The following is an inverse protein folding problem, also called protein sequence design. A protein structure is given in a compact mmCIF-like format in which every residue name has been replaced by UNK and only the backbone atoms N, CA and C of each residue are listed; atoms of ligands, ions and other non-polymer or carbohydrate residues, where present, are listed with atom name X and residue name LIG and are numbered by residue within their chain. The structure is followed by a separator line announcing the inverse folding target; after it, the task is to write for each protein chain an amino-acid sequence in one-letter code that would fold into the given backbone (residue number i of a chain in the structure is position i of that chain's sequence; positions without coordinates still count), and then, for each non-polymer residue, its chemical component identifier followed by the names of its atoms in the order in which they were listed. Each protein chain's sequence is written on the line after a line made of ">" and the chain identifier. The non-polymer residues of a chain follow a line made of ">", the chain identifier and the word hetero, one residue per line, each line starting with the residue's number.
data_IF_405136408027
#
_entry.id   IF_405136408027
#
_cell.length_a   1.000
_cell.length_b   1.000
_cell.length_c   1.000
_cell.angle_alpha   90.00
_cell.angle_beta   90.00
_cell.angle_gamma   90.00
#
_symmetry.space_group_name_H-M   'P 1'
#
loop_
_entity.id
_entity.type
_entity.pdbx_description
1 polymer ?
#
# COMPACT_ATOMS: atom_id res chain seq x y z
N UNK A 1 -19.61 -8.85 6.88
CA UNK A 1 -18.48 -7.83 7.10
C UNK A 1 -17.58 -7.44 6.22
N UNK A 2 -17.31 -6.11 5.60
CA UNK A 2 -16.16 -5.20 4.88
C UNK A 2 -14.82 -4.93 5.55
N UNK A 3 -13.97 -6.42 5.13
CA UNK A 3 -12.66 -6.25 6.17
C UNK A 3 -11.52 -5.67 4.96
N UNK A 4 -10.73 -4.78 5.62
CA UNK A 4 -9.61 -4.52 4.49
C UNK A 4 -8.05 -5.12 5.71
N UNK A 5 -7.25 -5.42 4.17
CA UNK A 5 -6.32 -6.15 4.58
C UNK A 5 -4.99 -5.54 4.04
N UNK A 6 -3.83 -5.26 4.77
CA UNK A 6 -2.73 -4.51 4.20
C UNK A 6 -1.44 -5.24 4.95
N UNK A 7 -0.43 -5.15 4.08
CA UNK A 7 1.12 -5.31 4.84
C UNK A 7 1.45 -4.11 5.15
N UNK A 8 2.23 -3.72 6.26
CA UNK A 8 2.44 -2.28 6.98
C UNK A 8 4.34 -2.24 7.26
N UNK A 9 4.68 -1.38 6.40
CA UNK A 9 6.14 -1.19 6.36
C UNK A 9 6.61 0.20 6.91
N UNK A 10 5.43 0.94 7.67
CA UNK A 10 5.70 2.51 8.15
C UNK A 10 4.89 3.46 7.27
N UNK A 11 4.18 3.12 6.67
CA UNK A 11 3.23 4.26 6.16
C UNK A 11 1.59 4.94 6.96
N UNK A 12 2.19 5.30 8.24
CA UNK A 12 1.52 6.19 9.19
C UNK A 12 0.05 7.05 8.51
N UNK A 13 1.01 7.97 7.59
CA UNK A 13 -0.33 8.77 7.47
C UNK A 13 -1.13 8.16 6.14
N UNK A 14 -0.73 7.14 4.94
CA UNK A 14 -1.44 6.71 4.30
C UNK A 14 -2.50 5.65 5.33
N UNK A 15 -1.69 5.05 5.69
CA UNK A 15 -2.63 4.18 7.07
C UNK A 15 -3.67 5.02 7.12
N UNK A 16 -3.64 6.39 8.10
CA UNK A 16 -4.40 6.74 9.38
C UNK A 16 -5.09 7.51 7.62
N UNK A 17 -5.39 8.04 6.78
CA UNK A 17 -6.65 8.06 5.65
C UNK A 17 -7.05 7.09 5.30
N UNK A 18 -5.93 5.97 5.39
CA UNK A 18 -7.20 4.48 5.02
C UNK A 18 -8.13 4.50 5.82
N UNK A 19 -7.64 4.66 7.21
CA UNK A 19 -8.46 4.07 8.32
C UNK A 19 -10.14 5.05 8.35
N UNK A 20 -9.36 6.59 7.71
CA UNK A 20 -10.83 7.20 7.72
C UNK A 20 -11.93 7.53 7.07
N UNK A 21 -11.08 6.76 5.39
CA UNK A 21 -11.83 6.91 4.28
C UNK A 21 -12.71 5.70 3.98
N UNK A 22 -11.90 4.51 4.27
CA UNK A 22 -12.71 3.55 4.23
C UNK A 22 -13.68 2.78 4.99
N UNK A 23 -14.13 2.54 4.41
CA UNK A 23 -15.86 2.07 5.53
C UNK A 23 -15.74 0.71 5.87
N UNK A 24 -14.60 0.13 5.60
CA UNK A 24 -14.22 -1.31 6.32
C UNK A 24 -14.62 -1.10 8.02
N UNK A 25 -15.79 -2.35 8.22
CA UNK A 25 -15.96 -3.09 9.47
C UNK A 25 -14.70 -3.25 10.42
N UNK A 26 -13.91 -4.06 9.83
CA UNK A 26 -12.50 -4.18 10.58
C UNK A 26 -11.51 -4.35 9.24
N UNK A 27 -10.14 -3.94 9.99
CA UNK A 27 -8.68 -3.88 9.70
C UNK A 27 -7.87 -4.59 9.69
N UNK A 28 -6.61 -5.58 8.91
CA UNK A 28 -6.20 -6.44 9.06
C UNK A 28 -5.15 -5.64 8.90
N UNK A 29 -3.71 -5.25 10.04
CA UNK A 29 -2.26 -5.00 9.74
C UNK A 29 -1.77 -5.71 10.04
N UNK A 30 -0.98 -6.21 9.08
CA UNK A 30 0.43 -7.29 8.93
C UNK A 30 1.87 -6.65 9.23
N UNK A 31 2.59 -6.72 10.36
CA UNK A 31 3.92 -5.99 10.28
C UNK A 31 4.54 -6.97 10.65
N UNK A 32 6.08 -7.13 9.89
CA UNK A 32 7.47 -7.22 10.21
C UNK A 32 8.24 -6.80 11.07
N UNK A 33 9.21 -8.32 12.17
CA UNK A 33 9.82 -7.17 12.64
C UNK A 33 11.33 -6.56 11.86
N UNK A 34 11.84 -7.12 10.47
CA UNK A 34 12.62 -6.57 9.73
C UNK A 34 11.59 -6.12 8.60
N UNK A 35 12.85 -5.06 7.65
CA UNK A 35 12.22 -4.85 6.02
C UNK A 35 13.06 -5.60 5.63
N UNK A 36 11.91 -5.71 4.04
CA UNK A 36 11.93 -6.65 3.52
C UNK A 36 13.52 -7.58 2.97
N UNK A 37 14.45 -6.57 3.32
CA UNK A 37 16.21 -6.74 2.46
C UNK A 37 16.83 -7.23 4.17
N UNK A 38 15.83 -7.41 4.87
CA UNK A 38 16.59 -7.87 6.43
C UNK A 38 16.70 -6.85 7.29
N UNK A 39 17.21 -6.04 7.24
CA UNK A 39 17.36 -4.97 8.85
C UNK A 39 15.94 -5.23 9.25
N UNK A 40 16.49 -5.09 10.50
CA UNK A 40 15.61 -5.02 11.70
C UNK A 40 15.03 -3.55 11.65
N UNK A 41 13.97 -3.61 12.04
CA UNK A 41 12.83 -2.76 12.63
C UNK A 41 12.23 -2.92 13.61
N UNK A 42 11.58 -1.73 14.32
CA UNK A 42 10.89 -1.69 15.61
C UNK A 42 9.80 -2.19 14.95
N UNK A 43 8.66 -2.98 15.45
CA UNK A 43 7.23 -2.57 14.91
C UNK A 43 6.51 -1.01 15.10
N UNK A 44 6.46 -0.65 13.73
CA UNK A 44 6.17 0.53 13.52
C UNK A 44 4.81 1.55 14.21
N UNK A 45 4.11 0.37 14.03
CA UNK A 45 2.66 0.56 14.27
C UNK A 45 2.20 0.03 15.77
N UNK A 46 3.34 -0.43 16.30
CA UNK A 46 3.08 -0.42 18.03
C UNK A 46 3.67 1.06 18.54
N UNK A 47 4.94 1.83 17.90
CA UNK A 47 5.68 2.50 18.18
C UNK A 47 4.21 4.17 17.73
N UNK A 48 3.84 3.82 17.24
CA UNK A 48 2.35 5.16 16.84
C UNK A 48 1.34 5.02 17.13
N UNK A 49 1.14 4.18 18.35
CA UNK A 49 -0.47 3.42 18.83
C UNK A 49 -1.13 5.00 19.24
N UNK A 50 -0.37 5.88 19.43
CA UNK A 50 -1.49 7.05 19.99
C UNK A 50 -1.91 7.98 18.86
N UNK A 51 -1.22 7.88 17.40
CA UNK A 51 -2.05 8.00 16.07
C UNK A 51 -3.82 7.18 15.18
N UNK A 52 -3.65 6.20 15.85
CA UNK A 52 -4.65 5.46 15.94
C UNK A 52 -5.58 5.05 16.42
N UNK A 53 -5.32 5.37 17.58
CA UNK A 53 -6.48 5.06 18.96
C UNK A 53 -7.82 5.08 18.61
N UNK A 54 -8.59 6.23 17.76
CA UNK A 54 -9.54 6.05 17.24
C UNK A 54 -9.99 4.98 16.67
N UNK A 55 -9.32 4.31 16.10
CA UNK A 55 -9.49 3.11 15.21
C UNK A 55 -8.88 1.64 15.63
N UNK A 56 -8.83 1.51 16.52
CA UNK A 56 -8.04 0.55 17.41
C UNK A 56 -8.82 -0.68 17.92
N UNK A 57 -10.37 -0.50 18.16
CA UNK A 57 -11.13 -1.30 18.59
C UNK A 57 -11.56 -1.90 16.90
N UNK A 58 -11.29 -1.63 15.71
CA UNK A 58 -11.78 -2.09 14.18
C UNK A 58 -10.21 -2.70 13.57
N UNK A 59 -9.48 -2.58 14.38
CA UNK A 59 -7.86 -2.88 13.85
C UNK A 59 -7.65 -4.51 14.57
N UNK A 60 -6.92 -5.43 13.92
CA UNK A 60 -6.87 -6.71 13.72
C UNK A 60 -5.41 -6.84 13.47
N UNK A 61 -4.39 -5.97 14.65
CA UNK A 61 -3.00 -5.47 14.28
C UNK A 61 -2.37 -7.21 14.55
N UNK A 62 -1.41 -7.52 13.71
CA UNK A 62 -0.66 -9.05 13.43
C UNK A 62 0.54 -8.70 13.72
N UNK A 63 1.71 -8.95 14.52
CA UNK A 63 3.15 -9.31 14.42
C UNK A 63 3.62 -10.61 13.67
N UNK A 64 4.33 -10.44 12.84
CA UNK A 64 5.09 -11.50 12.80
C UNK A 64 6.99 -11.68 12.89
N UNK A 65 7.24 -12.53 12.65
CA UNK A 65 8.94 -12.62 12.25
C UNK A 65 9.22 -12.77 11.47
N UNK A 66 10.22 -11.97 10.66
CA UNK A 66 10.78 -12.06 9.24
C UNK A 66 11.00 -13.17 9.08
N UNK A 67 10.53 -13.81 7.61
CA UNK A 67 10.82 -15.42 7.58
C UNK A 67 12.88 -15.39 7.32
N UNK A 68 13.67 -14.04 7.15
CA UNK A 68 15.11 -13.83 7.62
C UNK A 68 15.56 -14.54 5.91
N UNK A 69 15.13 -14.62 4.64
CA UNK A 69 15.65 -14.96 3.30
C UNK A 69 16.73 -13.63 2.77
N UNK A 70 17.70 -14.10 2.55
CA UNK A 70 18.37 -13.36 1.74
C UNK A 70 18.00 -12.51 0.66
N UNK A 71 17.00 -13.32 0.01
CA UNK A 71 16.47 -12.77 -0.51
C UNK A 71 14.93 -11.71 -0.08
N UNK A 72 15.17 -10.82 -0.94
CA UNK A 72 14.07 -9.88 -0.31
C UNK A 72 12.52 -9.74 -0.55
N UNK A 73 12.47 -10.71 -1.91
CA UNK A 73 11.05 -10.79 -2.19
C UNK A 73 10.25 -12.24 -1.35
N UNK A 74 11.38 -12.76 -0.75
CA UNK A 74 10.89 -14.13 0.22
C UNK A 74 10.74 -13.73 1.03
N UNK A 75 10.79 -12.22 1.69
CA UNK A 75 10.31 -11.74 2.88
C UNK A 75 9.12 -10.73 2.77
N UNK A 76 9.29 -10.30 1.61
CA UNK A 76 7.77 -9.71 1.30
C UNK A 76 6.47 -10.77 0.89
N UNK A 77 6.67 -12.17 0.13
CA UNK A 77 5.88 -12.93 0.30
C UNK A 77 5.36 -13.25 1.39
N UNK A 78 6.27 -13.81 2.58
CA UNK A 78 6.39 -14.44 3.54
C UNK A 78 5.17 -13.08 4.75
N UNK A 79 5.45 -11.18 4.43
CA UNK A 79 4.35 -10.73 5.15
C UNK A 79 3.20 -11.05 4.46
N UNK A 80 2.48 -11.24 3.07
CA UNK A 80 1.45 -10.99 2.71
C UNK A 80 0.86 -12.12 2.70
N UNK A 81 1.31 -13.41 2.57
CA UNK A 81 0.30 -14.72 3.22
C UNK A 81 0.20 -14.48 4.58
N UNK A 82 0.83 -13.48 5.51
CA UNK A 82 0.53 -14.12 6.80
C UNK A 82 -0.75 -13.31 6.68
N UNK A 83 -1.04 -12.19 5.89
CA UNK A 83 -2.52 -11.54 5.52
C UNK A 83 -3.55 -12.62 5.27
N UNK A 84 -3.25 -13.12 4.76
CA UNK A 84 -4.20 -14.65 4.64
C UNK A 84 -4.68 -15.62 5.74
N UNK A 85 -3.22 -15.52 7.00
CA UNK A 85 -3.37 -16.49 8.14
C UNK A 85 -4.26 -15.65 8.81
N UNK A 86 -4.34 -14.35 8.94
CA UNK A 86 -4.54 -13.31 9.92
C UNK A 86 -6.17 -13.19 9.34
N UNK A 87 -6.34 -13.39 8.19
CA UNK A 87 -8.32 -13.38 7.69
C UNK A 87 -8.66 -14.85 8.11
N UNK A 88 -7.79 -15.46 8.05
CA UNK A 88 -8.05 -17.02 8.19
C UNK A 88 -8.78 -16.61 9.85
N UNK A 89 -8.00 -16.55 10.77
CA UNK A 89 -8.35 -16.46 12.20
C UNK A 89 -9.57 -15.60 12.40
N UNK A 90 -9.96 -14.78 11.80
CA UNK A 90 -10.88 -13.97 12.01
C UNK A 90 -12.79 -14.42 12.10
N UNK A 91 -12.75 -15.95 11.51
CA UNK A 91 -13.84 -16.64 11.43
C UNK A 91 -14.47 -15.94 10.61
N UNK A 92 -14.20 -15.29 9.57
CA UNK A 92 -15.64 -14.74 8.38
C UNK A 92 -16.15 -15.49 8.07
N UNK A 93 -17.76 -15.17 7.44
CA UNK A 93 -18.65 -15.80 7.03
C UNK A 93 -18.09 -15.65 5.49
N UNK A 94 -18.70 -16.32 4.86
CA UNK A 94 -18.21 -16.84 3.52
C UNK A 94 -18.57 -15.77 2.38
N UNK A 95 -19.83 -15.29 2.37
CA UNK A 95 -19.94 -13.81 2.01
C UNK A 95 -19.76 -12.83 2.71
N UNK A 96 -18.63 -12.37 3.67
CA UNK A 96 -17.59 -11.23 4.28
C UNK A 96 -16.69 -10.87 3.05
N UNK A 97 -17.29 -9.49 2.52
CA UNK A 97 -16.22 -9.36 1.58
C UNK A 97 -14.75 -8.67 2.08
N UNK A 98 -13.40 -9.18 1.78
CA UNK A 98 -12.19 -8.88 1.67
C UNK A 98 -12.22 -8.22 0.75
N UNK A 99 -10.82 -7.08 1.15
CA UNK A 99 -9.93 -6.02 0.12
C UNK A 99 -8.55 -5.80 0.73
N UNK A 100 -8.28 -6.99 -0.01
CA UNK A 100 -6.63 -7.08 -0.44
C UNK A 100 -6.17 -6.04 -1.04
N UNK A 101 -4.95 -5.49 -0.63
CA UNK A 101 -4.36 -4.21 -1.23
C UNK A 101 -2.86 -3.54 -0.42
N UNK A 102 -1.87 -3.22 -1.22
CA UNK A 102 -1.15 -2.20 0.01
C UNK A 102 -1.24 -1.23 0.58
N UNK A 103 -0.73 -0.95 1.52
CA UNK A 103 -0.77 0.57 2.51
C UNK A 103 -1.49 1.88 1.69
N UNK A 104 -0.65 1.77 0.57
CA UNK A 104 -0.92 3.39 -0.48
C UNK A 104 -1.63 3.17 -1.44
N UNK A 105 -2.77 1.70 -1.41
CA UNK A 105 -3.93 1.80 -2.68
C UNK A 105 -5.12 1.94 -1.80
N UNK A 106 -5.44 2.84 -2.37
CA UNK A 106 -7.46 3.04 -1.81
C UNK A 106 -8.25 2.70 -2.94
N UNK A 107 -9.17 1.72 -2.72
CA UNK A 107 -10.40 1.37 -3.49
C UNK A 107 -11.63 2.18 -3.31
N UNK A 108 -12.50 1.92 -3.80
CA UNK A 108 -13.39 2.42 -4.24
C UNK A 108 -15.06 1.73 -4.15
N UNK A 109 -15.05 1.92 -3.24
CA UNK A 109 -16.37 1.10 -2.19
C UNK A 109 -17.64 1.08 -2.89
N UNK A 110 -17.91 2.30 -3.92
CA UNK A 110 -18.80 2.28 -4.74
C UNK A 110 -19.10 1.82 -6.13
N UNK A 111 -17.58 0.55 -5.49
CA UNK A 111 -16.91 -0.47 -7.20
C UNK A 111 -17.12 -1.93 -6.57
N UNK A 112 -17.53 -2.53 -5.10
CA UNK A 112 -16.96 -3.31 -4.86
C UNK A 112 -18.56 -4.87 -5.42
N UNK A 113 -17.69 -6.01 -5.98
CA UNK A 113 -18.66 -6.51 -6.23
C UNK A 113 -17.95 -8.04 -5.79
N UNK A 114 -19.23 -9.08 -5.51
CA UNK A 114 -19.24 -10.13 -4.73
C UNK A 114 -18.15 -11.25 -5.48
N UNK A 115 -17.67 -11.58 -6.35
CA UNK A 115 -16.80 -12.27 -6.74
C UNK A 115 -15.36 -11.42 -7.05
N UNK A 116 -14.28 -12.31 -7.26
CA UNK A 116 -13.07 -11.64 -7.42
C UNK A 116 -12.52 -11.11 -8.77
N UNK A 117 -12.35 -9.61 -7.92
CA UNK A 117 -11.85 -8.72 -9.12
C UNK A 117 -10.44 -8.05 -8.62
N UNK A 118 -9.39 -7.69 -9.94
CA UNK A 118 -8.30 -6.80 -9.52
C UNK A 118 -9.03 -5.28 -9.93
N UNK A 119 -7.90 -4.84 -9.56
CA UNK A 119 -8.13 -2.83 -9.40
C UNK A 119 -7.15 -2.19 -10.31
N UNK A 120 -7.83 -1.63 -11.08
CA UNK A 120 -7.13 -0.63 -12.45
C UNK A 120 -6.93 0.48 -11.83
N UNK A 121 -5.76 1.18 -10.96
CA UNK A 121 -5.67 2.42 -10.30
C UNK A 121 -4.82 3.37 -11.05
N UNK A 122 -5.06 4.79 -11.34
CA UNK A 122 -3.93 5.51 -11.46
C UNK A 122 -3.44 5.84 -10.44
N UNK A 123 -2.11 5.88 -10.92
CA UNK A 123 -0.84 5.52 -9.57
C UNK A 123 -0.26 6.99 -9.33
N UNK A 124 -0.03 7.26 -8.75
CA UNK A 124 0.97 8.57 -8.35
C UNK A 124 2.40 8.31 -7.80
N UNK A 125 3.43 9.15 -7.86
CA UNK A 125 4.28 8.71 -7.40
C UNK A 125 5.14 9.59 -6.92
N UNK A 126 5.42 9.95 -6.04
CA UNK A 126 5.95 11.04 -5.18
C UNK A 126 5.58 12.10 -4.99
N UNK A 127 4.31 12.89 -5.49
CA UNK A 127 3.38 13.45 -5.28
C UNK A 127 2.11 13.17 -6.08
N UNK A 128 1.23 14.03 -5.70
CA UNK A 128 -0.21 13.88 -6.49
C UNK A 128 -0.30 14.52 -7.34
N UNK A 129 0.71 15.41 -7.75
CA UNK A 129 0.64 15.95 -9.09
C UNK A 129 1.56 15.08 -10.19
N UNK A 130 2.40 14.07 -9.81
CA UNK A 130 2.76 13.11 -10.64
C UNK A 130 2.18 11.99 -10.69
N UNK A 131 1.54 11.64 -11.58
CA UNK A 131 0.95 10.65 -12.60
C UNK A 131 1.82 10.18 -13.39
N UNK A 132 1.79 8.83 -13.09
CA UNK A 132 2.94 7.42 -13.61
C UNK A 132 2.34 7.16 -14.70
N UNK A 133 1.55 5.94 -14.43
CA UNK A 133 0.36 5.47 -15.33
C UNK A 133 -0.67 4.58 -14.36
N UNK A 134 -1.53 3.79 -14.94
CA UNK A 134 -2.76 3.10 -14.61
C UNK A 134 -1.96 1.89 -14.15
N UNK A 135 -2.26 1.46 -13.03
CA UNK A 135 -1.49 0.14 -12.22
C UNK A 135 -2.75 -0.83 -12.14
N UNK A 136 -2.63 -2.59 -12.54
CA UNK A 136 -3.25 -3.04 -12.08
C UNK A 136 -3.03 -3.54 -10.53
N UNK A 137 -4.12 -3.42 -9.25
CA UNK A 137 -3.05 -3.57 -7.95
C UNK A 137 -3.99 -4.87 -7.50
N UNK A 138 -4.43 -4.10 -5.96
CA UNK A 138 -5.18 -5.25 -5.52
C UNK A 138 -5.95 -5.88 -5.87
N UNK A 139 -6.60 -6.76 -4.30
CA UNK A 139 -8.22 -7.74 -4.93
C UNK A 139 -9.22 -7.28 -4.09
N UNK A 140 -10.40 -7.56 -4.54
CA UNK A 140 -11.62 -7.60 -3.76
C UNK A 140 -12.56 -8.81 -4.45
N UNK A 141 -13.15 -8.87 -2.97
CA UNK A 141 -14.35 -10.49 -3.31
C UNK A 141 -14.83 -10.95 -1.89
N UNK A 142 -15.88 -11.74 -1.64
CA UNK A 142 -16.09 -12.50 -0.97
C UNK A 142 -15.02 -13.82 -0.42
N UNK A 143 -15.01 -13.49 0.90
CA UNK A 143 -13.99 -14.58 1.67
C UNK A 143 -14.03 -15.92 0.99
N UNK A 144 -15.41 -16.32 0.24
CA UNK A 144 -15.09 -17.78 -0.16
C UNK A 144 -14.20 -18.03 -1.22
N UNK A 145 -14.03 -17.14 -1.49
CA UNK A 145 -12.71 -17.35 -2.80
C UNK A 145 -11.29 -17.00 -2.48
N UNK A 146 -11.34 -16.51 -1.45
CA UNK A 146 -9.89 -16.48 -0.50
C UNK A 146 -9.44 -17.51 0.46
N UNK A 147 -10.47 -18.04 0.93
CA UNK A 147 -10.54 -18.45 1.94
C UNK A 147 -9.76 -20.50 1.60
N UNK A 148 -8.72 -20.40 2.35
CA UNK A 148 -7.59 -21.52 2.09
C UNK A 148 -6.66 -21.27 0.58
N UNK A 149 -6.55 -20.49 -0.01
CA UNK A 149 -5.70 -19.57 -0.81
C UNK A 149 -4.83 -19.01 -0.33
N UNK A 150 -3.88 -19.09 -1.24
CA UNK A 150 -2.17 -18.56 -0.74
C UNK A 150 -2.76 -16.96 -1.34
N UNK A 151 -2.98 -15.94 -0.66
CA UNK A 151 -3.36 -14.40 -0.94
C UNK A 151 -2.40 -13.99 -1.94
N UNK A 152 -0.79 -14.13 -1.59
CA UNK A 152 0.06 -13.68 -2.37
C UNK A 152 0.22 -14.15 -3.86
N UNK A 153 -0.10 -15.52 -4.28
CA UNK A 153 -0.07 -16.06 -5.28
C UNK A 153 -1.44 -15.94 -6.10
N UNK A 154 -2.68 -15.12 -6.14
CA UNK A 154 -3.76 -14.42 -6.16
C UNK A 154 -3.08 -13.30 -6.57
N UNK A 155 -2.54 -12.31 -5.99
CA UNK A 155 -2.14 -10.85 -5.72
C UNK A 155 -1.62 -11.32 -6.97
N UNK A 156 -0.53 -12.22 -6.85
CA UNK A 156 0.83 -12.05 -8.39
C UNK A 156 0.23 -12.49 -9.39
N UNK A 157 -1.31 -13.62 -9.94
CA UNK A 157 -2.18 -13.56 -10.76
C UNK A 157 -3.35 -12.79 -10.74
N UNK A 158 -3.14 -11.15 -10.24
CA UNK A 158 -4.21 -10.34 -10.31
C UNK A 158 -4.78 -9.74 -12.02
N UNK A 159 -3.93 -9.82 -13.10
CA UNK A 159 -4.39 -9.84 -14.02
C UNK A 159 -4.93 -10.72 -14.64
N UNK A 160 -4.97 -11.81 -14.15
CA UNK A 160 -5.79 -12.96 -14.72
C UNK A 160 -7.65 -12.50 -13.88
N UNK A 161 -7.74 -12.22 -12.88
CA UNK A 161 -9.42 -11.50 -12.46
C UNK A 161 -10.07 -10.44 -13.32
N UNK A 162 -11.01 -10.46 -13.77
CA UNK A 162 -11.88 -9.74 -14.06
C UNK A 162 -11.33 -7.65 -13.42
N UNK A 163 -11.44 -6.63 -14.14
CA UNK A 163 -10.81 -5.68 -13.79
C UNK A 163 -12.02 -4.79 -13.33
N UNK A 164 -11.75 -3.92 -12.32
CA UNK A 164 -12.41 -3.05 -12.08
C UNK A 164 -11.43 -1.69 -11.85
N UNK A 165 -12.12 -0.55 -12.45
CA UNK A 165 -11.61 0.50 -12.92
C UNK A 165 -11.86 1.41 -12.09
N UNK A 166 -10.86 1.87 -10.41
CA UNK A 166 -11.68 2.87 -9.83
C UNK A 166 -10.51 3.17 -8.62
N UNK A 167 -10.58 3.76 -7.69
CA UNK A 167 -9.89 4.16 -6.84
C UNK A 167 -7.84 4.97 -7.07
N UNK A 168 -7.48 4.64 -6.81
CA UNK A 168 -5.71 5.74 -6.44
C UNK A 168 -5.14 4.51 -5.99
N UNK A 169 -3.30 4.46 -6.52
CA UNK A 169 -2.19 3.91 -5.72
C UNK A 169 -1.59 5.32 -5.19
N UNK A 170 -1.02 5.27 -4.15
CA UNK A 170 0.07 6.57 -3.69
C UNK A 170 0.99 6.03 -2.76
N UNK A 171 2.27 5.63 -4.46
CA UNK A 171 3.24 5.35 -4.11
C UNK A 171 4.25 6.22 -3.76
N UNK A 172 5.37 5.61 -2.81
CA UNK A 172 6.30 6.75 -2.47
C UNK A 172 6.01 8.08 -1.89
N UNK A 173 5.18 8.24 -1.35
CA UNK A 173 4.82 9.74 -1.01
C UNK A 173 5.67 9.48 0.03
N UNK A 174 6.57 11.18 0.43
CA UNK A 174 7.09 10.88 1.48
C UNK A 174 8.63 11.93 1.06
N UNK A 175 9.13 12.58 2.06
CA UNK A 175 10.56 13.68 1.42
C UNK A 175 11.41 12.43 1.55
N UNK A 176 12.82 13.24 0.82
CA UNK A 176 13.65 12.30 0.47
C UNK A 176 14.66 11.30 1.16
N UNK A 177 14.14 11.80 2.03
CA UNK A 177 14.88 10.28 3.85
C UNK A 177 14.11 9.40 3.71
N UNK A 178 12.57 9.61 3.70
CA UNK A 178 11.69 8.56 3.29
C UNK A 178 12.04 7.62 1.93
N UNK A 179 12.09 8.77 0.80
CA UNK A 179 12.43 7.30 -0.17
C UNK A 179 13.96 6.87 -0.34
N UNK A 180 14.82 7.04 0.85
CA UNK A 180 16.08 6.61 0.65
C UNK A 180 15.90 5.43 1.61
N UNK A 181 15.23 5.21 2.63
CA UNK A 181 14.79 4.51 3.90
C UNK A 181 13.79 3.61 2.82
N UNK A 182 12.83 3.62 2.50
CA UNK A 182 11.66 3.32 1.33
C UNK A 182 13.10 2.20 0.91
N UNK A 183 13.76 2.48 -0.46
CA UNK A 183 14.38 1.89 -1.12
C UNK A 183 15.35 1.17 -0.71
N UNK A 184 15.79 1.39 0.61
CA UNK A 184 17.32 0.64 1.34
C UNK A 184 16.10 -0.76 2.52
N UNK A 185 15.19 -0.41 2.03
CA UNK A 185 14.25 -1.74 2.91
C UNK A 185 13.91 -2.62 2.02
N UNK A 186 12.70 -2.06 0.59
CA UNK A 186 11.89 -2.61 -0.18
C UNK A 186 12.54 -4.07 -0.88
N UNK A 187 11.90 -4.42 -0.99
CA UNK A 187 11.98 -6.29 -1.88
C UNK A 187 12.78 -6.18 -3.07
N UNK A 188 13.10 -4.42 -3.89
CA UNK A 188 13.06 -3.94 -5.15
C UNK A 188 14.51 -3.47 -5.12
N UNK A 189 15.74 -4.90 -4.77
CA UNK A 189 17.17 -4.63 -4.11
C UNK A 189 17.81 -3.88 -5.35
N UNK A 190 17.67 -3.91 -6.29
CA UNK A 190 18.28 -4.16 -7.47
C UNK A 190 18.30 -2.61 -7.70
N UNK A 191 17.28 -1.79 -7.07
CA UNK A 191 17.49 -0.35 -7.12
C UNK A 191 18.36 0.64 -6.30
N UNK A 192 18.74 -0.66 -4.59
CA UNK A 192 19.70 0.01 -4.02
C UNK A 192 21.29 0.10 -4.54
N UNK A 193 21.34 0.60 -4.91
CA UNK A 193 23.07 0.94 -5.75
C UNK A 193 23.68 2.11 -5.25
N UNK A 194 25.05 2.21 -5.43
CA UNK A 194 25.96 3.11 -5.13
C UNK A 194 25.02 4.28 -5.89
N UNK A 195 25.45 5.61 -5.06
CA UNK A 195 24.78 6.66 -5.82
C UNK A 195 23.28 7.09 -5.53
N UNK A 196 22.83 6.15 -4.86
CA UNK A 196 21.09 6.22 -4.53
C UNK A 196 21.04 7.30 -4.52
N UNK A 197 21.42 7.65 -3.43
CA UNK A 197 20.63 9.50 -2.43
C UNK A 197 20.92 10.20 -3.86
N UNK A 198 21.60 10.80 -4.97
CA UNK A 198 21.62 11.46 -5.60
C UNK A 198 20.48 10.93 -6.70
N UNK A 199 20.55 9.60 -7.23
CA UNK A 199 19.76 9.39 -8.24
C UNK A 199 18.32 10.01 -7.68
N UNK A 200 17.75 9.30 -6.26
CA UNK A 200 16.56 9.82 -5.96
C UNK A 200 16.59 11.23 -5.71
N UNK A 201 17.26 11.95 -5.11
CA UNK A 201 17.26 13.61 -5.71
C UNK A 201 17.16 13.73 -6.73
N UNK A 202 17.73 13.49 -7.57
CA UNK A 202 17.48 13.76 -9.61
C UNK A 202 16.15 13.37 -9.85
N UNK A 203 15.52 12.34 -9.10
CA UNK A 203 14.01 11.60 -9.57
C UNK A 203 12.90 12.81 -8.92
N UNK A 204 13.27 12.94 -7.54
CA UNK A 204 12.83 14.02 -6.91
C UNK A 204 12.40 15.36 -7.44
N UNK A 205 14.08 15.87 -8.29
CA UNK A 205 13.89 17.06 -8.83
C UNK A 205 13.20 17.49 -10.00
N UNK A 206 13.35 16.29 -10.82
CA UNK A 206 13.03 16.19 -12.16
C UNK A 206 11.62 15.63 -12.99
N UNK A 207 10.97 14.86 -11.72
CA UNK A 207 9.44 14.04 -11.84
C UNK A 207 9.62 12.89 -12.75
N UNK A 208 10.94 11.80 -12.52
CA UNK A 208 11.09 10.70 -12.97
C UNK A 208 11.21 9.30 -11.58
N UNK A 209 10.81 8.16 -11.74
CA UNK A 209 11.01 7.39 -11.49
C UNK A 209 12.45 6.70 -11.24
N UNK A 210 12.89 6.14 -10.45
CA UNK A 210 14.47 5.15 -10.31
C UNK A 210 14.79 4.49 -11.24
N UNK A 211 13.59 3.97 -12.26
CA UNK A 211 13.89 3.56 -13.78
C UNK A 211 14.08 4.46 -14.68
N UNK A 212 14.25 5.64 -14.50
CA UNK A 212 14.34 6.51 -15.21
C UNK A 212 12.75 7.22 -16.72
N UNK A 213 11.73 6.30 -16.08
CA UNK A 213 10.78 6.91 -16.51
C UNK A 213 9.87 8.13 -15.85
N UNK A 214 9.72 9.27 -17.04
CA UNK A 214 9.03 10.48 -16.43
C UNK A 214 7.80 10.51 -15.64
N UNK A 215 7.01 11.29 -15.27
CA UNK A 215 5.97 11.40 -14.75
C UNK A 215 5.49 12.31 -15.68
N UNK A 216 3.58 12.54 -15.52
CA UNK A 216 2.87 13.42 -16.30
C UNK A 216 2.75 14.35 -15.27
N UNK A 217 3.50 15.76 -15.71
CA UNK A 217 2.91 16.77 -14.37
C UNK A 217 1.35 17.08 -14.21
N UNK A 218 0.52 16.95 -13.39
CA UNK A 218 -0.64 17.18 -13.34
C UNK A 218 -1.00 18.76 -12.72
N UNK A 219 -1.56 19.42 -13.99
CA UNK A 219 -1.94 20.81 -13.68
C UNK A 219 -2.67 20.93 -12.13
N UNK A 220 -3.46 20.05 -11.86
CA UNK A 220 -4.81 20.28 -10.80
C UNK A 220 -4.51 18.77 -10.23
N UNK A 221 -5.74 17.92 -9.28
CA UNK A 221 -5.12 17.25 -8.85
C UNK A 221 -6.57 16.35 -8.96
N UNK A 222 -7.55 16.59 -10.21
CA UNK A 222 -8.53 16.52 -10.88
C UNK A 222 -9.00 14.81 -10.57
N UNK A 223 -7.99 13.88 -10.28
CA UNK A 223 -8.19 12.51 -10.63
C UNK A 223 -8.46 11.61 -9.01
N UNK A 224 -8.11 12.48 -8.13
CA UNK A 224 -8.71 11.90 -6.83
C UNK A 224 -10.43 11.84 -6.73
N UNK A 225 -10.66 10.91 -6.09
CA UNK A 225 -12.28 10.66 -5.85
C UNK A 225 -12.71 11.96 -4.89
N UNK A 226 -14.44 12.52 -5.67
CA UNK A 226 -14.47 13.29 -4.22
C UNK A 226 -14.99 12.73 -2.85
N UNK A 227 -14.46 11.67 -2.51
CA UNK A 227 -14.99 10.69 -1.04
C UNK A 227 -13.53 11.42 -0.52
N UNK A 228 -12.19 11.30 -1.10
CA UNK A 228 -11.05 11.24 -0.82
C UNK A 228 -10.69 12.96 -0.21
N UNK A 229 -10.53 12.93 0.95
CA UNK A 229 -10.11 14.21 1.98
C UNK A 229 -8.65 14.64 1.87
N UNK A 230 -8.30 15.88 0.71
CA UNK A 230 -7.36 15.90 0.77
C UNK A 230 -6.14 16.26 1.99
N UNK A 231 -6.96 17.03 3.16
CA UNK A 231 -6.78 17.20 4.05
C UNK A 231 -6.36 16.38 5.03
N UNK A 232 -6.80 14.94 4.75
CA UNK A 232 -5.72 13.68 5.64
C UNK A 232 -4.27 13.32 5.14
N UNK A 233 -3.70 13.87 3.98
CA UNK A 233 -2.49 13.86 3.73
C UNK A 233 -1.71 15.01 3.97
N UNK A 234 -0.72 14.99 4.28
CA UNK A 234 0.38 15.28 4.50
C UNK A 234 0.57 16.82 3.08
N UNK A 235 0.76 18.28 3.71
CA UNK A 235 0.44 18.95 2.68
C UNK A 235 1.40 18.80 1.47
N UNK A 236 2.73 18.92 1.56
CA UNK A 236 3.98 18.71 0.78
C UNK A 236 3.46 17.75 -0.03
N UNK A 237 2.71 16.88 -0.05
CA UNK A 237 2.65 15.89 -0.65
C UNK A 237 1.60 16.37 -2.03
N UNK A 238 0.70 17.43 -1.99
CA UNK A 238 0.20 17.70 -2.99
C UNK A 238 0.47 19.46 -3.46
N UNK A 239 1.06 20.27 -2.60
CA UNK A 239 1.64 21.36 -3.15
C UNK A 239 2.51 21.63 -4.48
N UNK A 240 2.74 22.44 -5.33
CA UNK A 240 3.75 22.65 -6.17
C UNK A 240 4.69 22.89 -5.78
N UNK A 241 5.61 21.93 -5.88
CA UNK A 241 7.34 22.22 -5.74
C UNK A 241 7.77 23.40 -6.24
N UNK A 242 9.07 24.12 -4.85
CA UNK A 242 9.34 25.55 -5.05
C UNK A 242 10.36 26.13 -6.55
N UNK A 243 10.52 25.23 -7.04
CA UNK A 243 11.50 24.84 -8.44
C UNK A 243 10.94 23.89 -9.88
N UNK A 244 9.84 23.28 -9.77
CA UNK A 244 8.95 22.86 -10.58
C UNK A 244 8.82 23.88 -11.91
#
# INVERSE_FOLDING_TARGET
>A
MLIDAITFGGEIDLVRARLEVLPADQFVIVESDKHYAGQPKPYLFDQNLDAFTKWLPKIHYVKIQSLGSSNAWDNDYHQRRNVGLALESLGLADTDTVCLFDADEFWDINKLEPTVHAWRMPKYHMSLRWYHFDEVTGLTGEWQYFKGQNVDAMRWARESYPIINGGFHLTSMGDLDYLIRKVKGFAHQEYNRPGLEQRLADCWTYGHNIEGHSFTELPDLYHLPDWFGLELLPSEWYRKRPNA
#
